data_IF_438097933570
#
_entry.id   IF_438097933570
#
_cell.length_a   1.000
_cell.length_b   1.000
_cell.length_c   1.000
_cell.angle_alpha   90.00
_cell.angle_beta   90.00
_cell.angle_gamma   90.00
#
_symmetry.space_group_name_H-M   'P 1'
#
loop_
_entity.id
_entity.type
_entity.pdbx_description
1 polymer ?
#
# COMPACT_ATOMS: atom_id res chain seq x y z
N UNK A 1 54.22 22.67 10.84
CA UNK A 1 53.37 22.87 10.82
C UNK A 1 52.68 21.48 10.30
N UNK A 2 51.45 21.10 10.71
CA UNK A 2 51.00 19.99 10.85
C UNK A 2 49.73 20.24 9.26
N UNK A 3 50.26 19.20 8.82
CA UNK A 3 49.07 19.39 6.92
C UNK A 3 47.46 18.47 7.34
N UNK A 4 46.76 19.18 7.32
CA UNK A 4 45.65 19.06 7.47
C UNK A 4 45.45 17.69 6.92
N UNK A 5 45.09 16.64 7.11
CA UNK A 5 44.83 15.49 6.38
C UNK A 5 43.37 15.40 5.75
N UNK A 6 43.67 15.78 4.37
CA UNK A 6 42.51 16.09 3.60
C UNK A 6 41.35 15.09 3.72
N UNK A 7 39.88 15.33 4.35
CA UNK A 7 39.25 14.51 4.06
C UNK A 7 38.57 13.86 3.07
N UNK A 8 37.98 12.80 3.14
CA UNK A 8 38.16 11.67 2.74
C UNK A 8 36.30 11.52 2.28
N UNK A 9 35.74 11.33 1.47
CA UNK A 9 34.12 11.10 1.00
C UNK A 9 34.12 9.92 0.70
N UNK A 10 33.05 9.29 1.63
CA UNK A 10 32.40 8.07 1.32
C UNK A 10 31.27 8.17 1.32
N UNK A 11 31.39 7.24 0.20
CA UNK A 11 29.46 6.52 -0.10
C UNK A 11 29.44 5.50 1.04
N UNK A 12 27.78 5.74 1.29
CA UNK A 12 27.03 4.65 2.44
C UNK A 12 26.16 4.34 2.27
N UNK A 13 25.25 3.09 2.42
CA UNK A 13 24.33 2.82 2.21
C UNK A 13 23.71 1.91 3.28
N UNK A 14 21.89 2.32 3.24
CA UNK A 14 21.48 2.01 4.60
C UNK A 14 20.64 0.66 4.65
N UNK A 15 21.31 -0.34 5.16
CA UNK A 15 20.56 -1.78 4.96
C UNK A 15 19.18 -1.79 5.14
N UNK A 16 18.44 -2.42 4.76
CA UNK A 16 16.71 -2.45 4.40
C UNK A 16 15.87 -1.48 4.16
N UNK A 17 16.34 -0.16 4.02
CA UNK A 17 15.99 1.13 4.16
C UNK A 17 16.40 1.95 2.47
N UNK A 18 17.37 1.59 1.96
CA UNK A 18 17.53 1.62 0.68
C UNK A 18 18.13 3.27 0.23
N UNK A 19 18.93 3.73 1.38
CA UNK A 19 18.99 5.16 1.29
C UNK A 19 20.66 5.21 1.16
N UNK A 20 20.96 5.79 0.14
CA UNK A 20 22.33 5.99 -0.54
C UNK A 20 23.16 7.72 -0.09
N UNK A 21 23.90 8.21 0.61
CA UNK A 21 24.52 9.02 0.94
C UNK A 21 26.17 9.38 0.57
N UNK A 22 26.99 10.69 1.14
CA UNK A 22 28.07 10.65 1.34
C UNK A 22 27.96 11.55 2.69
N UNK A 23 29.75 10.91 3.03
CA UNK A 23 29.98 11.78 4.62
C UNK A 23 31.52 11.90 4.18
N UNK A 24 31.83 13.11 4.96
CA UNK A 24 33.37 13.27 4.93
C UNK A 24 33.97 13.32 6.17
N UNK A 25 35.36 12.56 5.97
CA UNK A 25 35.90 12.04 7.52
C UNK A 25 37.11 12.38 7.07
N UNK A 26 37.93 12.28 8.13
CA UNK A 26 39.76 12.34 8.14
C UNK A 26 39.94 10.49 7.64
N UNK A 27 40.92 10.46 6.77
CA UNK A 27 41.29 8.92 6.96
C UNK A 27 41.86 8.34 7.59
N UNK A 28 42.49 8.49 8.74
CA UNK A 28 42.81 8.44 10.50
C UNK A 28 41.87 8.59 11.01
N UNK A 29 40.81 8.54 10.82
CA UNK A 29 39.50 8.73 12.06
C UNK A 29 38.95 7.01 12.37
N UNK A 30 38.97 7.02 13.59
CA UNK A 30 38.57 5.36 14.10
C UNK A 30 36.95 5.21 13.09
N UNK A 31 36.66 4.08 13.30
CA UNK A 31 34.92 3.76 12.70
C UNK A 31 34.51 4.37 14.07
N UNK A 32 34.43 4.03 15.06
CA UNK A 32 33.73 5.09 15.85
C UNK A 32 33.71 6.24 15.80
N UNK A 33 34.10 7.23 15.29
CA UNK A 33 34.11 8.45 14.98
C UNK A 33 33.46 8.85 13.27
N UNK A 34 33.12 7.55 12.32
CA UNK A 34 32.57 7.21 11.50
C UNK A 34 31.19 7.12 11.91
N UNK A 35 31.06 5.89 13.16
CA UNK A 35 29.63 5.33 13.45
C UNK A 35 28.95 7.25 13.62
N UNK A 36 29.50 8.09 14.24
CA UNK A 36 28.73 9.54 15.01
C UNK A 36 28.91 10.19 13.81
N UNK A 37 29.55 10.30 13.16
CA UNK A 37 29.60 11.42 11.73
C UNK A 37 27.52 10.93 11.34
N UNK A 38 27.79 9.98 11.08
CA UNK A 38 26.66 9.08 9.99
C UNK A 38 25.66 8.84 10.86
N UNK A 39 25.74 9.01 12.18
CA UNK A 39 24.27 9.06 12.82
C UNK A 39 24.25 11.29 13.28
N UNK A 40 24.77 11.69 13.21
CA UNK A 40 24.40 12.65 13.48
C UNK A 40 24.13 13.68 11.74
N UNK A 41 24.83 13.46 10.83
CA UNK A 41 24.37 13.73 9.45
C UNK A 41 22.96 13.38 8.93
N UNK A 42 23.06 11.95 9.25
CA UNK A 42 21.39 11.43 8.94
C UNK A 42 20.18 11.65 10.24
N UNK A 43 20.80 12.58 10.88
CA UNK A 43 19.94 12.68 11.93
C UNK A 43 19.01 11.64 12.73
N UNK A 44 20.32 10.78 13.21
CA UNK A 44 19.52 9.47 13.59
C UNK A 44 18.49 9.53 14.99
N UNK A 45 19.50 10.71 15.41
CA UNK A 45 18.93 10.94 16.86
C UNK A 45 17.42 11.23 17.26
N UNK A 46 16.80 12.07 16.04
CA UNK A 46 15.72 12.38 15.69
C UNK A 46 14.29 10.93 15.42
N UNK A 47 14.77 9.98 14.76
CA UNK A 47 14.46 8.83 14.34
C UNK A 47 14.38 7.58 15.16
N UNK A 48 15.85 7.73 15.98
CA UNK A 48 16.06 6.47 16.29
C UNK A 48 16.58 6.73 17.75
N UNK A 49 16.76 5.67 18.83
CA UNK A 49 17.06 5.59 20.60
C UNK A 49 18.20 5.08 20.56
N UNK A 50 18.76 4.66 19.69
CA UNK A 50 20.14 3.67 20.03
C UNK A 50 21.45 4.80 20.12
N UNK A 51 22.17 4.69 20.84
CA UNK A 51 22.95 5.96 20.27
C UNK A 51 23.94 5.25 19.05
N UNK A 52 25.29 6.30 18.75
CA UNK A 52 25.73 5.85 17.39
C UNK A 52 26.82 4.67 17.00
N UNK A 53 26.99 4.39 18.31
CA UNK A 53 27.87 2.58 18.73
C UNK A 53 27.24 1.69 18.41
N UNK A 54 25.99 1.70 18.16
CA UNK A 54 24.96 0.73 17.60
C UNK A 54 24.46 0.46 16.40
N UNK A 55 25.51 1.53 15.57
CA UNK A 55 25.45 1.37 14.22
C UNK A 55 26.78 0.13 13.64
N UNK A 56 25.79 -1.12 12.91
CA UNK A 56 26.96 -1.31 12.59
C UNK A 56 27.65 -1.69 11.22
N UNK A 57 28.83 -1.19 10.98
CA UNK A 57 29.04 -0.83 9.34
C UNK A 57 29.79 -2.11 8.95
N UNK A 58 29.81 -1.81 8.28
CA UNK A 58 30.24 -3.13 6.91
C UNK A 58 31.25 -2.62 5.79
N UNK A 59 32.28 -3.03 5.26
CA UNK A 59 33.23 -2.64 4.19
C UNK A 59 31.90 -3.07 3.06
N UNK A 60 31.72 -2.31 2.59
CA UNK A 60 30.58 -2.81 1.23
C UNK A 60 31.66 -3.44 -0.11
N UNK A 61 32.65 -4.52 0.03
CA UNK A 61 33.49 -5.12 -0.75
C UNK A 61 33.38 -6.33 -0.79
N UNK A 62 33.32 -7.31 -1.99
CA UNK A 62 33.92 -8.24 -1.48
C UNK A 62 34.94 -8.74 -2.55
N UNK A 63 36.20 -9.86 -1.59
CA UNK A 63 37.30 -9.52 -2.01
C UNK A 63 38.24 -7.91 -2.60
N UNK A 64 38.09 -8.01 -3.68
CA UNK A 64 38.64 -6.36 -4.08
C UNK A 64 37.85 -5.54 -4.66
N UNK A 65 36.66 -5.94 -4.92
CA UNK A 65 35.59 -5.25 -6.01
C UNK A 65 34.78 -4.39 -4.84
N UNK A 66 34.56 -3.35 -4.84
CA UNK A 66 33.68 -2.69 -4.22
C UNK A 66 32.09 -2.83 -5.17
N UNK A 67 31.19 -2.59 -3.86
CA UNK A 67 29.82 -2.53 -4.36
C UNK A 67 29.26 -1.34 -5.35
N UNK A 68 29.05 -1.54 -6.00
CA UNK A 68 28.68 0.39 -7.63
C UNK A 68 27.25 0.23 -7.06
N UNK A 69 27.32 2.13 -6.52
CA UNK A 69 25.68 2.51 -6.87
C UNK A 69 24.90 2.64 -7.88
N UNK A 70 24.43 1.40 -8.53
CA UNK A 70 23.31 1.15 -9.42
C UNK A 70 22.17 1.09 -9.15
N UNK A 71 21.27 0.90 -10.18
CA UNK A 71 19.22 1.38 -10.00
C UNK A 71 19.08 -0.03 -9.02
N UNK A 72 19.73 -0.91 -8.62
CA UNK A 72 19.46 -2.12 -8.53
C UNK A 72 19.69 -2.62 -6.84
N UNK A 73 20.81 -1.73 -6.50
CA UNK A 73 21.17 -1.57 -4.83
C UNK A 73 19.84 -1.28 -3.69
N UNK A 74 19.08 -0.81 -4.06
CA UNK A 74 17.44 -0.65 -3.45
C UNK A 74 16.83 -2.21 -3.07
N UNK A 75 17.06 -3.32 -4.11
CA UNK A 75 16.49 -4.23 -3.97
C UNK A 75 17.56 -5.19 -3.80
N UNK A 76 18.81 -5.16 -3.71
CA UNK A 76 19.62 -5.79 -3.03
C UNK A 76 20.04 -5.89 -1.22
N UNK A 77 19.70 -4.88 -0.78
CA UNK A 77 19.32 -4.19 0.45
C UNK A 77 18.27 -4.91 1.06
N UNK A 78 17.30 -4.80 0.44
CA UNK A 78 15.90 -6.16 0.88
C UNK A 78 15.77 -7.28 0.95
N UNK A 79 17.03 -7.73 0.43
CA UNK A 79 17.51 -9.49 0.50
C UNK A 79 17.56 -9.97 1.88
N UNK A 80 17.20 -10.60 2.81
CA UNK A 80 17.75 -10.93 4.08
C UNK A 80 19.02 -11.43 4.45
N UNK A 81 19.92 -11.15 3.41
CA UNK A 81 21.16 -12.46 4.48
C UNK A 81 22.30 -11.18 3.72
N UNK A 82 22.87 -10.20 4.95
CA UNK A 82 24.35 -9.80 4.47
C UNK A 82 25.35 -9.84 5.49
N UNK A 83 24.83 -10.33 6.33
CA UNK A 83 25.71 -10.63 7.41
C UNK A 83 26.83 -11.38 7.38
N UNK A 84 26.67 -11.98 6.52
CA UNK A 84 27.58 -13.44 6.17
C UNK A 84 28.60 -13.13 4.94
N UNK A 85 28.47 -12.09 4.57
CA UNK A 85 29.04 -11.85 2.59
C UNK A 85 30.50 -10.51 3.30
N UNK A 86 30.29 -9.65 4.48
CA UNK A 86 30.57 -8.35 4.15
C UNK A 86 31.39 -7.95 5.26
N UNK A 87 32.68 -7.60 5.21
CA UNK A 87 33.65 -7.23 6.96
C UNK A 87 32.56 -6.36 7.65
N UNK A 88 32.71 -6.73 8.82
CA UNK A 88 32.33 -6.11 9.83
C UNK A 88 33.47 -5.05 10.37
N UNK A 89 33.63 -3.92 10.48
CA UNK A 89 34.14 -2.70 10.66
C UNK A 89 34.13 -2.47 12.56
N UNK A 90 35.40 -2.73 12.97
CA UNK A 90 35.85 -2.85 14.40
C UNK A 90 35.77 -0.94 14.96
N UNK A 91 34.78 -1.07 15.51
CA UNK A 91 35.04 0.10 16.33
C UNK A 91 36.05 1.33 16.88
N UNK A 92 37.01 0.53 17.38
CA UNK A 92 38.69 1.45 17.92
C UNK A 92 39.74 0.97 16.98
N UNK A 93 39.63 0.69 15.30
CA UNK A 93 40.25 0.76 14.58
C UNK A 93 40.40 1.70 13.25
N UNK A 94 41.28 2.37 12.87
CA UNK A 94 41.63 3.44 12.54
C UNK A 94 40.87 2.91 11.11
N UNK A 95 40.16 4.03 10.20
CA UNK A 95 39.68 4.00 8.60
C UNK A 95 41.42 3.69 7.75
N UNK A 96 42.07 4.07 8.25
CA UNK A 96 43.73 3.94 7.33
C UNK A 96 43.95 2.27 7.69
N UNK A 97 44.21 1.42 8.71
CA UNK A 97 43.98 0.10 8.85
C UNK A 97 43.86 -0.49 7.39
N UNK A 98 45.21 -1.04 6.53
CA UNK A 98 45.71 -1.97 5.74
C UNK A 98 44.11 -2.90 5.31
N UNK A 99 43.69 -3.22 6.43
CA UNK A 99 42.05 -4.46 6.42
C UNK A 99 40.85 -3.60 6.05
N UNK A 100 41.03 -2.29 5.96
CA UNK A 100 40.18 -1.34 5.33
C UNK A 100 40.19 -0.96 4.30
N UNK A 101 40.65 0.40 4.60
CA UNK A 101 40.84 1.38 3.50
C UNK A 101 42.66 1.18 2.87
N UNK A 102 43.31 1.22 3.51
CA UNK A 102 44.73 1.20 3.57
C UNK A 102 45.08 2.66 3.63
N UNK A 103 46.57 3.11 3.44
CA UNK A 103 47.27 3.79 3.53
C UNK A 103 46.56 4.68 1.88
N UNK A 104 46.53 5.96 1.80
CA UNK A 104 47.01 6.58 0.45
C UNK A 104 44.92 6.13 -0.60
N UNK A 105 44.29 5.39 0.53
CA UNK A 105 42.94 4.85 -0.57
C UNK A 105 42.36 6.73 -0.78
N UNK A 106 41.73 6.26 -2.21
CA UNK A 106 40.86 7.25 -2.80
C UNK A 106 39.72 6.95 -3.54
N UNK A 107 38.40 7.13 -2.75
CA UNK A 107 37.24 6.86 -2.99
C UNK A 107 36.74 7.64 -4.46
N UNK A 108 36.26 6.29 -5.01
CA UNK A 108 35.65 6.73 -6.39
C UNK A 108 34.15 7.25 -6.37
N UNK A 109 33.65 8.13 -7.17
CA UNK A 109 32.45 8.21 -6.98
C UNK A 109 31.15 7.36 -7.32
N UNK A 110 31.58 6.47 -8.06
CA UNK A 110 30.27 5.50 -8.30
C UNK A 110 30.31 4.12 -7.25
N UNK A 111 31.24 3.80 -6.49
CA UNK A 111 31.27 2.78 -5.56
C UNK A 111 30.43 3.06 -4.00
N UNK A 112 29.91 1.78 -3.81
CA UNK A 112 29.49 2.19 -2.03
C UNK A 112 30.78 1.34 -1.69
N UNK A 113 30.84 2.54 -0.29
CA UNK A 113 32.45 2.05 0.29
C UNK A 113 31.64 1.10 1.48
N UNK A 114 30.59 1.71 2.25
CA UNK A 114 30.31 1.25 3.59
C UNK A 114 28.83 0.82 3.51
N UNK A 115 28.44 -0.18 4.28
CA UNK A 115 26.73 -0.79 4.63
C UNK A 115 26.76 -0.13 5.71
N UNK A 116 25.21 0.34 6.06
CA UNK A 116 25.03 0.90 7.52
C UNK A 116 24.50 -0.21 8.30
N UNK A 117 24.07 -0.83 8.74
CA UNK A 117 22.85 -2.03 9.55
C UNK A 117 22.81 -1.06 10.90
N UNK A 118 21.68 -0.89 11.14
CA UNK A 118 21.10 0.01 11.86
C UNK A 118 20.91 -1.18 13.35
N UNK A 119 21.37 -0.53 14.52
CA UNK A 119 21.19 -1.22 15.69
C UNK A 119 20.14 -2.16 15.72
N UNK A 120 20.06 -3.43 16.34
CA UNK A 120 19.11 -4.82 16.00
C UNK A 120 18.06 -4.75 17.54
N UNK A 121 18.48 -3.52 18.25
CA UNK A 121 17.66 -3.79 19.24
C UNK A 121 17.11 -1.99 20.20
N UNK A 122 17.17 -1.20 19.52
CA UNK A 122 16.98 0.06 19.73
C UNK A 122 15.12 0.23 20.04
N UNK A 123 14.93 -0.68 20.38
CA UNK A 123 13.02 -0.15 20.15
C UNK A 123 12.90 1.74 20.83
N UNK A 124 12.53 2.33 20.82
CA UNK A 124 12.05 3.46 20.80
C UNK A 124 11.61 3.33 22.11
N UNK A 125 12.49 4.29 22.71
CA UNK A 125 12.75 4.94 24.15
C UNK A 125 11.69 5.83 24.59
N UNK A 126 10.41 5.69 24.37
CA UNK A 126 9.26 6.31 25.36
C UNK A 126 8.14 5.74 24.70
N UNK A 127 7.53 5.02 25.89
CA UNK A 127 6.27 4.30 26.46
C UNK A 127 6.38 2.99 25.15
N UNK A 128 7.00 1.92 25.20
CA UNK A 128 6.08 0.64 24.08
C UNK A 128 4.44 0.85 24.35
N UNK A 129 3.79 1.85 23.93
CA UNK A 129 2.06 0.78 23.13
C UNK A 129 2.27 -0.25 22.29
N UNK A 130 2.24 -1.00 22.97
CA UNK A 130 1.57 -2.83 22.24
C UNK A 130 0.28 -2.81 21.86
N UNK A 131 -0.10 -3.19 21.20
CA UNK A 131 -2.01 -3.28 20.94
C UNK A 131 -2.02 -4.88 20.69
N UNK A 132 -2.27 -5.62 21.21
CA UNK A 132 -3.12 -6.91 20.87
C UNK A 132 -4.11 -6.72 19.95
N UNK A 133 -3.89 -7.25 18.68
CA UNK A 133 -5.11 -7.13 17.90
C UNK A 133 -5.20 -8.87 17.43
N UNK A 134 -6.49 -9.61 17.85
CA UNK A 134 -6.02 -10.84 17.59
C UNK A 134 -5.60 -12.13 17.91
N UNK A 135 -4.95 -11.41 19.03
CA UNK A 135 -3.53 -12.41 19.64
C UNK A 135 -2.08 -11.88 19.00
N UNK A 136 -1.97 -11.08 18.07
CA UNK A 136 -0.61 -10.66 17.52
C UNK A 136 -0.22 -9.40 18.39
N UNK A 137 1.15 -9.21 18.60
CA UNK A 137 1.34 -8.06 19.57
C UNK A 137 2.08 -7.20 18.02
N UNK A 138 0.90 -5.88 18.34
CA UNK A 138 1.92 -4.98 16.99
C UNK A 138 1.92 -3.72 17.89
N UNK A 139 3.57 -3.86 17.50
CA UNK A 139 3.86 -2.20 18.16
C UNK A 139 3.81 -1.13 17.47
N UNK A 140 3.53 -0.04 18.11
CA UNK A 140 3.04 0.82 17.54
C UNK A 140 4.53 2.34 17.47
N UNK A 141 4.35 2.22 15.92
CA UNK A 141 5.92 3.21 15.79
C UNK A 141 5.11 4.64 15.36
N UNK A 142 5.84 5.24 15.40
CA UNK A 142 5.80 6.84 14.88
C UNK A 142 5.25 7.08 14.13
N UNK A 143 5.04 6.64 12.89
CA UNK A 143 4.12 6.50 11.53
C UNK A 143 2.69 5.95 11.53
N UNK A 144 2.61 5.80 13.03
CA UNK A 144 1.23 4.27 13.36
C UNK A 144 0.39 5.49 13.93
N UNK A 145 -1.06 5.76 13.78
CA UNK A 145 -1.76 6.42 14.61
C UNK A 145 -3.20 5.14 15.45
N UNK A 146 -3.17 5.28 16.40
CA UNK A 146 -4.02 3.86 17.05
C UNK A 146 -5.53 4.72 17.57
N UNK A 147 -6.80 4.20 16.77
CA UNK A 147 -7.94 5.63 16.89
C UNK A 147 -7.98 6.68 16.29
N UNK A 148 -7.75 6.65 15.75
CA UNK A 148 -7.54 8.21 15.21
C UNK A 148 -9.21 8.34 14.94
N UNK A 149 -9.96 9.74 15.02
CA UNK A 149 -11.01 10.04 15.27
C UNK A 149 -11.81 9.61 13.89
N UNK A 150 -11.74 10.36 12.78
CA UNK A 150 -12.14 9.54 11.86
C UNK A 150 -12.49 8.46 11.06
N UNK A 151 -11.00 7.62 11.24
CA UNK A 151 -11.86 6.35 10.68
C UNK A 151 -11.73 5.63 11.51
N UNK A 152 -11.41 5.87 13.11
CA UNK A 152 -12.15 4.62 14.51
C UNK A 152 -13.63 5.25 14.48
N UNK A 153 -14.37 6.29 13.99
CA UNK A 153 -15.76 6.98 13.84
C UNK A 153 -16.85 5.94 12.86
N UNK A 154 -16.15 5.67 11.53
CA UNK A 154 -16.29 5.25 10.67
C UNK A 154 -16.29 3.92 10.72
N UNK A 155 -15.37 3.20 11.12
CA UNK A 155 -15.49 1.17 11.68
C UNK A 155 -16.24 1.49 12.79
N UNK A 156 -16.37 2.26 14.07
CA UNK A 156 -17.29 1.89 14.93
C UNK A 156 -18.84 2.38 14.08
N UNK A 157 -19.06 3.16 13.77
CA UNK A 157 -20.07 2.57 12.83
C UNK A 157 -20.91 2.09 11.59
N UNK A 158 -20.06 1.41 11.35
CA UNK A 158 -20.57 -0.02 10.19
C UNK A 158 -20.55 -1.13 11.54
N UNK A 159 -19.70 -1.03 12.64
CA UNK A 159 -20.20 -1.79 13.56
C UNK A 159 -21.51 -1.73 14.23
N UNK A 160 -21.62 -0.77 14.40
CA UNK A 160 -22.93 -0.69 15.03
C UNK A 160 -24.04 -0.65 14.09
N UNK A 161 -23.79 -0.51 12.84
CA UNK A 161 -25.41 -0.31 11.44
C UNK A 161 -25.76 -1.71 11.81
N UNK A 162 -26.94 -1.76 11.74
CA UNK A 162 -28.03 -2.84 11.06
C UNK A 162 -28.46 -3.06 9.93
N UNK A 163 -28.06 -1.76 8.90
CA UNK A 163 -28.60 -2.05 7.36
C UNK A 163 -28.30 -3.73 6.76
N UNK A 164 -29.93 -3.83 6.45
CA UNK A 164 -29.37 -5.26 5.87
C UNK A 164 -28.24 -4.90 4.35
N UNK A 165 -28.06 -5.87 4.03
CA UNK A 165 -27.25 -6.24 2.59
C UNK A 165 -28.01 -6.34 1.31
N UNK A 166 -28.98 -5.28 1.05
CA UNK A 166 -30.19 -6.00 0.28
C UNK A 166 -29.92 -4.44 -0.93
N UNK A 167 -30.59 -5.22 -2.36
CA UNK A 167 -30.26 -4.03 -3.42
C UNK A 167 -31.30 -2.54 -2.87
N UNK A 168 -30.98 -1.86 -3.20
CA UNK A 168 -31.67 -0.48 -2.88
C UNK A 168 -31.59 0.40 -1.32
N UNK A 169 -30.72 -0.83 -0.90
CA UNK A 169 -30.68 -0.62 0.66
C UNK A 169 -29.36 0.91 0.63
N UNK A 170 -29.34 1.60 1.68
CA UNK A 170 -28.72 3.07 2.03
C UNK A 170 -27.56 2.23 3.18
N UNK A 171 -26.24 2.64 3.14
CA UNK A 171 -25.15 2.43 4.69
C UNK A 171 -25.18 3.52 4.94
N UNK A 172 -26.31 4.42 5.38
CA UNK A 172 -26.55 5.50 6.41
C UNK A 172 -25.21 6.03 7.79
N UNK A 173 -24.04 6.80 7.27
CA UNK A 173 -23.04 6.92 8.85
C UNK A 173 -23.72 7.52 9.98
N UNK A 174 -23.35 7.98 10.72
CA UNK A 174 -23.70 8.92 12.02
C UNK A 174 -23.28 10.86 11.09
N UNK A 175 -24.16 11.49 11.80
CA UNK A 175 -23.50 12.83 11.13
C UNK A 175 -22.07 13.23 11.68
N UNK A 176 -21.01 14.16 10.86
CA UNK A 176 -19.72 14.05 11.06
C UNK A 176 -18.89 13.21 10.48
N UNK A 177 -19.64 11.88 10.12
CA UNK A 177 -19.03 10.41 9.78
C UNK A 177 -18.76 10.25 8.55
N UNK A 178 -17.56 9.82 7.70
CA UNK A 178 -17.24 9.70 6.56
C UNK A 178 -16.93 8.64 5.81
N UNK A 179 -17.05 8.14 4.64
CA UNK A 179 -16.84 6.65 4.54
C UNK A 179 -15.12 6.37 4.28
N UNK A 180 -14.67 5.81 5.04
CA UNK A 180 -12.64 5.36 4.82
C UNK A 180 -12.53 6.89 5.76
N UNK A 181 -13.19 7.68 6.51
CA UNK A 181 -12.71 8.67 7.21
C UNK A 181 -12.47 10.13 6.29
N UNK A 182 -13.10 9.91 4.48
CA UNK A 182 -12.75 11.02 4.03
C UNK A 182 -14.04 12.00 3.52
N UNK A 183 -14.23 12.86 3.69
CA UNK A 183 -15.26 13.74 3.27
C UNK A 183 -15.85 13.43 1.69
N UNK A 184 -14.59 12.85 0.67
CA UNK A 184 -14.89 13.36 -0.47
C UNK A 184 -15.31 11.94 -0.72
N UNK A 185 -15.95 10.82 -0.22
CA UNK A 185 -16.55 9.93 -0.24
C UNK A 185 -18.01 9.57 0.50
N UNK A 186 -18.34 11.04 1.48
CA UNK A 186 -19.99 11.15 1.87
C UNK A 186 -19.72 10.22 2.83
N UNK A 187 -21.36 10.29 3.47
CA UNK A 187 -21.65 9.85 4.89
C UNK A 187 -22.69 8.35 4.33
N UNK A 188 -23.16 8.11 3.28
CA UNK A 188 -24.29 7.40 2.49
C UNK A 188 -23.57 6.67 1.70
N UNK A 189 -23.83 5.25 1.17
CA UNK A 189 -23.55 3.74 0.43
C UNK A 189 -24.44 3.52 0.53
N UNK A 190 -25.06 3.79 -1.08
CA UNK A 190 -26.05 2.75 -1.65
C UNK A 190 -25.61 1.23 -2.47
N UNK A 191 -26.56 0.50 -1.54
CA UNK A 191 -26.08 -0.65 -1.71
C UNK A 191 -26.80 -0.76 -3.22
N UNK A 192 -25.91 -1.05 -4.29
CA UNK A 192 -26.13 -1.64 -5.44
C UNK A 192 -26.38 -3.18 -5.58
N UNK A 193 -27.56 -3.03 -6.63
CA UNK A 193 -28.12 -4.81 -7.15
C UNK A 193 -26.94 -5.99 -7.71
N UNK A 194 -26.03 -5.82 -7.95
CA UNK A 194 -25.09 -6.44 -7.63
C UNK A 194 -24.29 -6.66 -6.57
N UNK A 195 -24.24 -5.93 -5.85
CA UNK A 195 -23.52 -6.21 -4.38
C UNK A 195 -23.62 -7.65 -3.46
N UNK A 196 -25.16 -7.61 -3.14
CA UNK A 196 -24.89 -9.14 -2.58
C UNK A 196 -24.71 -9.81 -3.59
N UNK A 197 -24.53 -10.39 -4.35
CA UNK A 197 -24.39 -11.21 -5.17
C UNK A 197 -23.18 -11.45 -5.53
N UNK A 198 -22.29 -10.04 -5.46
CA UNK A 198 -21.02 -10.40 -5.55
C UNK A 198 -20.61 -10.54 -4.16
N UNK A 199 -20.97 -10.14 -2.86
CA UNK A 199 -20.48 -10.39 -1.97
C UNK A 199 -20.61 -11.89 -1.29
N UNK A 200 -21.80 -12.46 -1.85
CA UNK A 200 -21.58 -13.82 -1.67
C UNK A 200 -20.81 -14.47 -2.42
N UNK A 201 -20.72 -14.32 -3.58
CA UNK A 201 -19.60 -14.71 -4.65
C UNK A 201 -18.31 -14.93 -3.51
N UNK A 202 -18.05 -13.90 -3.05
CA UNK A 202 -16.30 -13.36 -2.77
C UNK A 202 -16.17 -14.29 -1.17
N UNK A 203 -17.37 -14.72 -0.50
CA UNK A 203 -17.81 -15.41 0.69
C UNK A 203 -17.24 -16.80 0.38
N UNK A 204 -18.25 -17.47 -1.03
CA UNK A 204 -17.77 -18.62 -1.39
C UNK A 204 -16.76 -19.07 -1.80
N UNK A 205 -15.85 -18.57 -2.38
CA UNK A 205 -14.58 -18.54 -2.94
C UNK A 205 -13.74 -18.06 -1.72
N UNK A 206 -13.70 -17.56 -1.03
CA UNK A 206 -12.93 -17.60 -0.17
C UNK A 206 -12.65 -18.27 1.16
N UNK A 207 -13.93 -18.87 1.27
CA UNK A 207 -13.96 -20.29 2.71
C UNK A 207 -14.40 -21.35 2.03
N UNK A 208 -14.44 -21.68 0.66
CA UNK A 208 -14.99 -23.51 0.23
C UNK A 208 -13.82 -23.55 -0.59
N UNK A 209 -12.58 -24.57 -0.27
CA UNK A 209 -12.09 -25.16 -1.62
C UNK A 209 -12.44 -25.99 -2.55
N UNK A 210 -12.38 -25.96 -3.25
CA UNK A 210 -13.08 -25.98 -5.17
C UNK A 210 -12.24 -27.52 -5.35
N UNK A 211 -12.99 -28.12 -5.67
CA UNK A 211 -12.40 -30.01 -5.57
C UNK A 211 -11.01 -30.15 -6.48
N UNK A 212 -10.38 -30.67 -6.10
CA UNK A 212 -8.91 -30.32 -6.55
C UNK A 212 -7.55 -29.45 -6.67
N UNK A 213 -8.39 -28.42 -5.23
CA UNK A 213 -7.40 -27.58 -4.87
C UNK A 213 -6.91 -27.99 -3.66
N UNK A 214 -5.78 -26.89 -2.89
CA UNK A 214 -5.55 -27.28 -1.65
C UNK A 214 -6.28 -26.13 -0.31
N UNK A 215 -6.07 -24.86 -1.04
CA UNK A 215 -6.83 -24.01 -0.34
C UNK A 215 -7.86 -23.22 -1.03
N UNK A 216 -8.34 -22.51 -0.25
CA UNK A 216 -9.69 -21.25 -0.80
C UNK A 216 -8.82 -20.36 -1.93
N UNK A 217 -9.21 -19.47 -2.84
CA UNK A 217 -9.15 -18.75 -3.71
C UNK A 217 -8.74 -17.68 -3.20
N UNK A 218 -7.97 -16.51 -3.31
CA UNK A 218 -8.13 -15.00 -3.58
C UNK A 218 -9.25 -14.65 -4.34
N UNK A 219 -9.62 -13.37 -4.13
CA UNK A 219 -10.66 -13.01 -5.07
C UNK A 219 -10.36 -11.31 -5.76
N UNK A 220 -10.70 -11.67 -7.04
CA UNK A 220 -10.50 -10.02 -7.67
C UNK A 220 -11.71 -9.75 -8.57
N UNK A 221 -12.13 -8.51 -8.34
CA UNK A 221 -13.10 -8.28 -8.52
C UNK A 221 -12.46 -7.08 -9.59
N UNK A 222 -12.93 -7.09 -10.66
CA UNK A 222 -12.75 -6.59 -11.68
C UNK A 222 -14.16 -5.51 -12.50
N UNK A 223 -13.45 -4.49 -13.41
CA UNK A 223 -14.51 -3.52 -13.60
C UNK A 223 -14.39 -1.92 -14.04
N UNK A 224 -14.99 -1.55 -14.90
CA UNK A 224 -14.39 -0.18 -15.08
C UNK A 224 -14.20 0.85 -14.00
N UNK A 225 -13.20 1.66 -14.00
CA UNK A 225 -13.13 2.80 -13.16
C UNK A 225 -14.32 3.70 -13.15
N UNK A 226 -14.86 4.14 -12.07
CA UNK A 226 -15.85 4.83 -11.44
C UNK A 226 -17.19 4.21 -11.36
N UNK A 227 -17.62 2.34 -11.62
CA UNK A 227 -18.60 1.99 -11.23
C UNK A 227 -18.58 1.89 -9.69
N UNK A 228 -18.04 2.26 -8.57
CA UNK A 228 -18.37 1.62 -7.28
C UNK A 228 -17.57 0.76 -6.51
N UNK A 229 -16.59 0.51 -7.19
CA UNK A 229 -15.38 -0.67 -6.31
C UNK A 229 -15.64 -0.46 -5.12
N UNK A 230 -14.60 1.14 -4.74
CA UNK A 230 -14.52 1.02 -3.47
C UNK A 230 -15.33 1.08 -2.60
N UNK A 231 -16.53 1.70 -3.24
CA UNK A 231 -18.10 1.15 -2.65
C UNK A 231 -18.07 -0.20 -1.89
N UNK A 232 -18.04 -0.70 -2.98
CA UNK A 232 -17.95 -2.21 -2.78
C UNK A 232 -17.15 -2.87 -1.28
N UNK A 233 -15.79 -1.76 -1.62
CA UNK A 233 -15.03 -2.46 -0.77
C UNK A 233 -15.75 -1.58 0.69
N UNK A 234 -16.31 -1.03 0.58
CA UNK A 234 -16.21 -0.55 2.11
C UNK A 234 -17.89 -1.64 2.66
N UNK A 235 -18.65 -2.15 1.58
CA UNK A 235 -19.61 -3.40 1.85
C UNK A 235 -18.91 -4.21 2.75
N UNK A 236 -17.70 -4.62 1.92
CA UNK A 236 -17.37 -5.91 2.71
C UNK A 236 -16.61 -5.18 4.06
N UNK A 237 -16.05 -4.54 4.12
CA UNK A 237 -15.60 -3.45 5.48
C UNK A 237 -16.68 -3.67 6.45
N UNK A 238 -18.15 -3.14 5.69
CA UNK A 238 -18.86 -3.36 6.44
C UNK A 238 -19.76 -4.68 7.34
N UNK A 239 -19.43 -5.64 5.82
CA UNK A 239 -19.95 -7.09 6.61
C UNK A 239 -19.00 -7.81 7.15
N UNK A 240 -17.56 -7.62 6.97
CA UNK A 240 -16.69 -8.02 8.33
C UNK A 240 -16.30 -7.06 9.58
N UNK A 241 -17.11 -5.66 9.76
CA UNK A 241 -17.03 -5.47 10.73
C UNK A 241 -18.33 -6.06 11.83
N UNK A 242 -19.45 -6.62 10.90
CA UNK A 242 -20.47 -7.06 11.83
C UNK A 242 -20.24 -8.52 12.38
N UNK A 243 -19.04 -9.17 11.68
CA UNK A 243 -18.89 -10.39 12.29
C UNK A 243 -17.48 -10.51 13.35
N UNK A 244 -17.06 -9.01 13.58
CA UNK A 244 -16.26 -8.92 14.54
C UNK A 244 -15.09 -9.22 13.74
N UNK A 245 -14.63 -9.46 12.44
CA UNK A 245 -13.04 -10.21 11.58
C UNK A 245 -12.33 -9.01 11.74
N UNK A 246 -11.04 -9.95 11.55
CA UNK A 246 -9.70 -8.91 11.59
C UNK A 246 -9.70 -8.53 9.98
N UNK A 247 -9.65 -7.15 10.05
CA UNK A 247 -9.17 -6.90 8.53
C UNK A 247 -8.46 -6.12 8.26
N UNK A 248 -7.52 -5.88 7.02
CA UNK A 248 -6.26 -4.97 6.60
C UNK A 248 -6.99 -4.27 5.56
N UNK A 249 -7.29 -2.88 5.35
CA UNK A 249 -7.94 -2.29 4.30
C UNK A 249 -6.66 -1.66 3.47
N UNK A 250 -6.41 -1.50 2.29
CA UNK A 250 -5.26 -1.10 1.96
C UNK A 250 -5.54 -0.08 0.27
N UNK A 251 -5.45 0.92 -0.12
CA UNK A 251 -5.94 1.36 -1.57
C UNK A 251 -4.77 2.66 -2.03
N UNK A 252 -5.18 2.60 -3.33
CA UNK A 252 -4.23 3.56 -3.70
C UNK A 252 -4.56 4.74 -3.84
N UNK A 253 -3.19 5.99 -3.92
CA UNK A 253 -3.35 7.75 -3.85
C UNK A 253 -2.70 7.42 -2.51
N UNK A 254 -2.94 6.91 -1.13
CA UNK A 254 -1.98 7.28 -0.17
C UNK A 254 -0.59 5.95 0.08
N UNK A 255 -0.11 6.22 0.95
CA UNK A 255 0.89 5.02 1.65
C UNK A 255 0.22 4.58 2.90
N UNK A 256 -0.50 5.08 3.36
CA UNK A 256 -1.83 4.52 4.41
C UNK A 256 -2.31 3.30 4.23
N UNK A 257 -2.05 2.43 5.30
CA UNK A 257 -2.81 1.02 5.45
C UNK A 257 -3.22 1.37 6.89
N UNK A 258 -4.65 0.54 6.53
CA UNK A 258 -5.69 0.23 8.37
C UNK A 258 -5.76 -1.08 8.52
N UNK A 259 -5.78 -1.13 9.83
CA UNK A 259 -6.16 -2.67 10.38
C UNK A 259 -6.96 -2.29 11.27
N UNK A 260 -8.47 -2.86 10.78
CA UNK A 260 -9.33 -2.94 11.85
C UNK A 260 -9.89 -4.02 12.63
N UNK A 261 -10.07 -4.33 13.95
CA UNK A 261 -10.49 -5.25 14.71
C UNK A 261 -10.86 -5.22 16.06
N UNK A 262 -12.46 -5.73 16.34
CA UNK A 262 -13.01 -5.20 17.09
C UNK A 262 -12.91 -3.88 17.28
N UNK A 263 -12.63 -3.00 18.58
CA UNK A 263 -12.24 -1.42 18.83
C UNK A 263 -11.06 -0.87 18.33
N UNK A 264 -10.21 -1.97 17.69
CA UNK A 264 -9.32 -1.29 17.88
C UNK A 264 -9.34 -0.84 16.10
N UNK A 265 -8.71 0.43 15.42
CA UNK A 265 -8.35 0.76 14.25
C UNK A 265 -6.95 1.58 14.51
N UNK A 266 -6.22 1.13 13.75
CA UNK A 266 -4.69 1.12 13.78
C UNK A 266 -3.97 1.85 12.16
N UNK A 267 -3.73 2.67 11.75
CA UNK A 267 -3.87 3.30 10.95
C UNK A 267 -2.42 3.87 10.59
N UNK A 268 -1.05 2.91 9.75
CA UNK A 268 0.09 3.14 9.41
C UNK A 268 0.43 2.46 8.19
N UNK A 269 1.61 2.01 7.63
CA UNK A 269 2.12 1.57 6.68
C UNK A 269 2.17 -0.02 6.72
N UNK A 270 1.80 -0.10 5.02
CA UNK A 270 1.88 -1.47 4.61
C UNK A 270 2.65 -2.50 5.43
N UNK A 271 3.97 -2.59 5.67
CA UNK A 271 4.92 -3.04 6.76
C UNK A 271 4.79 -3.16 7.93
N UNK A 272 4.05 -2.53 8.52
CA UNK A 272 3.52 -2.27 9.61
C UNK A 272 2.62 -3.91 9.87
N UNK A 273 1.57 -4.24 9.29
CA UNK A 273 0.64 -5.27 9.42
C UNK A 273 1.15 -6.39 9.02
N UNK A 274 2.51 -6.69 8.27
CA UNK A 274 2.81 -7.68 7.39
C UNK A 274 2.61 -8.97 9.07
N UNK A 275 2.52 -9.23 9.77
CA UNK A 275 2.61 -10.19 11.42
C UNK A 275 1.14 -10.21 11.05
N UNK A 276 -0.23 -9.40 11.21
CA UNK A 276 -1.44 -10.07 11.24
C UNK A 276 -1.69 -9.97 9.62
N UNK A 277 -1.34 -10.16 8.51
CA UNK A 277 -1.48 -10.44 7.71
C UNK A 277 -0.45 -12.09 6.89
N UNK A 278 0.20 -12.60 8.21
CA UNK A 278 0.30 -13.94 8.07
C UNK A 278 -0.43 -15.13 8.37
N UNK A 279 -1.94 -14.37 9.51
CA UNK A 279 -2.85 -14.92 9.68
C UNK A 279 -3.95 -15.26 8.67
N UNK A 280 -4.60 -16.57 8.68
CA UNK A 280 -5.42 -17.10 7.82
C UNK A 280 -6.95 -16.50 8.20
N UNK A 281 -7.09 -16.23 9.20
CA UNK A 281 -8.26 -15.68 9.79
C UNK A 281 -8.21 -13.99 9.68
N UNK A 282 -7.57 -13.59 9.14
CA UNK A 282 -6.83 -12.03 9.21
C UNK A 282 -7.63 -11.59 7.12
N UNK A 283 -8.87 -11.12 7.22
CA UNK A 283 -9.20 -10.90 5.43
C UNK A 283 -8.09 -9.50 5.35
N UNK A 284 -7.74 -9.11 4.07
CA UNK A 284 -7.15 -8.68 3.25
C UNK A 284 -7.62 -7.58 2.05
N UNK A 285 -8.59 -6.34 1.97
CA UNK A 285 -9.16 -5.88 1.13
C UNK A 285 -8.24 -4.87 0.51
N UNK A 286 -7.77 -4.89 -0.45
CA UNK A 286 -6.79 -4.12 -1.39
C UNK A 286 -7.86 -3.85 -2.63
N UNK A 287 -7.74 -2.25 -2.49
CA UNK A 287 -8.21 -1.15 -3.63
C UNK A 287 -7.59 -0.87 -4.59
N UNK A 288 -7.34 -0.81 -5.97
CA UNK A 288 -6.73 -0.39 -7.11
C UNK A 288 -5.10 -0.57 -6.66
N UNK A 289 -4.34 -0.69 -6.41
CA UNK A 289 -3.12 -1.47 -6.27
C UNK A 289 -3.01 -2.80 -6.36
N UNK A 290 -1.39 -3.31 -6.36
CA UNK A 290 -1.10 -4.93 -6.50
C UNK A 290 -1.16 -4.94 -4.92
N UNK A 291 -1.35 -6.38 -4.76
CA UNK A 291 -1.19 -6.63 -2.96
C UNK A 291 0.24 -7.30 -3.09
N UNK A 292 0.74 -7.27 -1.64
CA UNK A 292 1.71 -8.00 -1.34
C UNK A 292 1.45 -9.84 -1.21
N UNK A 293 2.25 -10.84 -1.48
CA UNK A 293 2.41 -11.78 -1.30
C UNK A 293 1.55 -12.46 0.56
N UNK A 294 1.07 -12.90 0.78
CA UNK A 294 0.22 -13.11 2.40
C UNK A 294 -0.33 -14.02 2.48
N UNK A 295 -0.90 -14.42 3.80
CA UNK A 295 -1.58 -15.58 3.91
C UNK A 295 -2.92 -15.24 4.56
N UNK A 296 -3.56 -14.25 4.19
CA UNK A 296 -4.35 -13.58 4.91
C UNK A 296 -5.71 -14.04 3.74
N UNK A 297 -7.00 -13.91 3.93
CA UNK A 297 -7.78 -14.31 2.59
C UNK A 297 -8.00 -12.39 1.72
N UNK A 298 -7.49 -12.93 0.69
CA UNK A 298 -7.41 -11.66 0.00
C UNK A 298 -8.40 -11.11 -1.04
N UNK A 299 -9.14 -10.20 -0.75
CA UNK A 299 -9.78 -9.43 -1.94
C UNK A 299 -9.34 -8.04 -2.77
N UNK A 300 -9.12 -8.66 -4.03
CA UNK A 300 -8.72 -7.01 -5.02
C UNK A 300 -9.75 -6.48 -5.63
N UNK A 301 -9.93 -5.29 -5.28
CA UNK A 301 -10.72 -4.48 -6.11
C UNK A 301 -9.84 -3.84 -7.28
N UNK A 302 -9.86 -4.06 -8.47
CA UNK A 302 -9.02 -3.09 -9.66
C UNK A 302 -9.92 -3.19 -10.86
N UNK A 303 -9.41 -2.08 -11.86
CA UNK A 303 -9.56 -1.94 -13.26
C UNK A 303 -8.81 -3.19 -14.06
N UNK A 304 -9.63 -3.30 -15.40
CA UNK A 304 -8.54 -4.40 -15.88
C UNK A 304 -7.27 -3.37 -16.09
N UNK A 305 -6.37 -3.19 -15.25
CA UNK A 305 -4.99 -2.70 -15.44
C UNK A 305 -4.14 -4.42 -15.17
N UNK A 306 -3.54 -4.84 -16.01
CA UNK A 306 -3.12 -6.17 -16.17
C UNK A 306 -1.52 -6.00 -15.23
N UNK A 307 -0.87 -4.78 -14.77
CA UNK A 307 0.18 -4.66 -13.94
C UNK A 307 -0.36 -5.29 -12.91
N UNK A 308 -1.70 -4.78 -12.18
CA UNK A 308 -2.36 -4.98 -10.62
C UNK A 308 -2.63 -6.26 -11.04
N UNK A 309 -2.97 -7.14 -11.22
CA UNK A 309 -4.17 -8.56 -11.11
C UNK A 309 -3.31 -9.51 -11.88
N UNK A 310 -3.00 -9.35 -12.84
CA UNK A 310 -2.17 -10.64 -13.48
C UNK A 310 -1.32 -11.58 -12.97
N UNK A 311 -0.65 -10.92 -11.72
CA UNK A 311 0.59 -11.96 -11.28
C UNK A 311 0.28 -12.73 -9.94
N UNK A 312 -1.04 -11.70 -9.36
CA UNK A 312 -1.88 -12.44 -8.08
C UNK A 312 -2.71 -13.49 -9.23
N UNK A 313 -3.45 -13.01 -9.85
CA UNK A 313 -4.16 -14.03 -10.63
C UNK A 313 -3.48 -15.44 -10.55
N UNK A 314 -2.49 -15.28 -11.41
CA UNK A 314 -1.56 -17.08 -11.83
C UNK A 314 -1.84 -17.59 -10.33
N UNK A 315 -1.42 -16.88 -9.02
CA UNK A 315 -1.09 -17.37 -8.18
C UNK A 315 -1.87 -18.43 -7.05
N UNK A 316 -2.86 -17.86 -7.05
CA UNK A 316 -4.17 -18.70 -6.50
C UNK A 316 -5.74 -17.72 -6.69
N UNK A 317 -5.13 -16.80 -7.64
CA UNK A 317 -7.13 -15.26 -7.88
C UNK A 317 -7.93 -15.98 -8.99
N UNK A 318 -9.15 -15.78 -8.14
CA UNK A 318 -10.15 -16.31 -9.03
C UNK A 318 -10.88 -14.32 -9.39
N UNK A 319 -10.99 -14.35 -10.85
CA UNK A 319 -11.87 -13.30 -10.87
C UNK A 319 -13.29 -13.32 -11.30
N UNK A 320 -13.83 -11.95 -10.74
CA UNK A 320 -15.46 -11.65 -11.01
C UNK A 320 -14.93 -10.25 -11.88
N UNK A 321 -16.56 -10.10 -12.66
CA UNK A 321 -16.73 -8.71 -12.86
C UNK A 321 -18.16 -7.72 -12.73
N UNK A 322 -17.71 -6.84 -12.10
CA UNK A 322 -18.61 -6.04 -11.74
C UNK A 322 -19.56 -5.01 -12.78
N UNK A 323 -20.78 -5.54 -12.95
CA UNK A 323 -21.33 -4.86 -14.01
C UNK A 323 -21.11 -3.08 -13.87
N UNK A 324 -21.37 -2.62 -14.96
CA UNK A 324 -21.76 -0.99 -15.16
C UNK A 324 -23.69 -0.68 -14.53
N UNK A 325 -23.70 0.50 -13.83
CA UNK A 325 -25.25 0.80 -13.59
C UNK A 325 -26.00 0.23 -14.50
N UNK A 326 -27.32 0.32 -14.03
CA UNK A 326 -28.57 0.81 -15.21
C UNK A 326 -28.99 2.05 -14.81
N UNK A 327 -30.15 2.65 -16.06
CA UNK A 327 -30.38 3.84 -15.22
C UNK A 327 -31.39 4.03 -14.28
N UNK A 328 -32.33 3.21 -14.35
CA UNK A 328 -32.86 2.78 -12.87
C UNK A 328 -32.04 2.54 -11.84
N UNK A 329 -31.15 1.98 -11.67
CA UNK A 329 -30.33 1.80 -10.68
C UNK A 329 -29.67 3.17 -10.06
N UNK A 330 -29.21 3.76 -10.92
CA UNK A 330 -28.77 5.63 -10.91
C UNK A 330 -29.55 6.24 -10.43
N UNK A 331 -30.84 6.41 -11.06
CA UNK A 331 -31.83 7.28 -10.32
C UNK A 331 -32.14 6.87 -9.41
N UNK A 332 -32.63 5.67 -8.39
CA UNK A 332 -32.40 5.00 -7.01
C UNK A 332 -31.61 5.61 -6.71
N UNK A 333 -29.94 5.88 -6.88
CA UNK A 333 -29.06 6.28 -5.82
C UNK A 333 -29.24 7.40 -6.38
N UNK A 334 -29.41 8.53 -6.95
CA UNK A 334 -29.43 9.66 -6.69
C UNK A 334 -30.51 10.04 -5.95
N UNK A 335 -31.94 9.58 -5.89
CA UNK A 335 -33.01 9.89 -4.89
C UNK A 335 -32.51 9.64 -3.31
N UNK A 336 -31.83 8.73 -3.50
CA UNK A 336 -31.01 8.33 -1.81
C UNK A 336 -30.20 9.45 -1.22
N UNK A 337 -29.03 9.23 -2.56
CA UNK A 337 -27.62 9.46 -2.05
C UNK A 337 -27.09 10.89 -2.79
N UNK A 338 -27.44 11.22 -3.61
CA UNK A 338 -27.54 12.61 -4.50
C UNK A 338 -28.79 13.30 -4.97
N UNK A 339 -29.57 13.80 -3.95
CA UNK A 339 -30.77 13.90 -4.42
C UNK A 339 -31.12 15.80 -4.68
N UNK A 340 -29.89 16.22 -4.91
CA UNK A 340 -29.78 17.55 -5.26
C UNK A 340 -29.40 17.67 -6.79
N UNK A 341 -28.83 16.58 -7.40
CA UNK A 341 -28.81 16.26 -8.77
C UNK A 341 -30.18 16.24 -9.39
N UNK A 342 -30.43 16.98 -10.55
CA UNK A 342 -31.69 16.70 -11.20
C UNK A 342 -32.00 15.65 -12.60
N UNK A 343 -32.79 15.37 -12.24
CA UNK A 343 -33.43 14.42 -13.36
C UNK A 343 -32.78 14.19 -14.44
N UNK A 344 -33.32 14.98 -15.21
CA UNK A 344 -32.74 15.59 -16.64
C UNK A 344 -30.88 15.60 -16.54
N UNK A 345 -30.47 16.31 -15.31
CA UNK A 345 -29.00 15.96 -16.00
C UNK A 345 -28.33 14.61 -15.56
N UNK A 346 -29.13 13.57 -14.77
CA UNK A 346 -28.67 12.02 -14.76
C UNK A 346 -29.02 11.71 -16.16
N UNK A 347 -30.19 12.19 -16.93
CA UNK A 347 -30.53 11.23 -17.85
C UNK A 347 -29.40 11.74 -19.11
N UNK A 348 -29.00 13.23 -18.96
CA UNK A 348 -27.90 13.33 -20.40
C UNK A 348 -26.68 12.53 -19.74
N UNK A 349 -26.13 12.74 -18.92
CA UNK A 349 -24.93 12.19 -18.36
C UNK A 349 -25.00 11.01 -18.38
N UNK A 350 -25.61 10.17 -18.62
CA UNK A 350 -26.29 8.72 -18.59
C UNK A 350 -25.99 8.50 -20.29
N UNK A 351 -27.04 9.23 -21.25
CA UNK A 351 -26.64 8.93 -22.42
C UNK A 351 -25.20 9.28 -22.98
N UNK A 352 -24.33 9.72 -22.27
CA UNK A 352 -23.09 9.94 -22.88
C UNK A 352 -22.01 9.62 -22.30
N UNK A 353 -22.31 8.97 -20.73
CA UNK A 353 -21.28 7.99 -19.92
C UNK A 353 -22.15 6.58 -19.45
N UNK A 354 -22.85 6.60 -20.19
CA UNK A 354 -23.42 5.17 -19.89
C UNK A 354 -23.26 4.98 -18.51
N UNK A 355 -23.60 3.71 -18.14
CA UNK A 355 -23.44 3.02 -16.12
C UNK A 355 -21.99 3.45 -15.63
N UNK A 356 -21.61 4.66 -16.35
CA UNK A 356 -20.54 5.28 -15.10
C UNK A 356 -20.61 6.17 -14.10
N UNK A 357 -21.30 5.50 -12.90
CA UNK A 357 -21.57 6.38 -12.14
C UNK A 357 -21.22 7.96 -11.43
N UNK A 358 -19.61 7.85 -11.73
CA UNK A 358 -18.74 8.61 -11.24
C UNK A 358 -18.88 9.72 -11.63
N UNK A 359 -19.74 9.86 -13.48
CA UNK A 359 -19.71 10.99 -14.15
C UNK A 359 -21.10 11.11 -14.49
N UNK A 360 -21.75 10.10 -14.15
CA UNK A 360 -23.51 10.18 -14.42
C UNK A 360 -23.98 10.88 -12.89
N UNK A 361 -23.30 10.84 -11.88
CA UNK A 361 -23.65 11.52 -10.08
C UNK A 361 -22.63 12.37 -9.56
N UNK A 362 -21.70 11.80 -9.19
CA UNK A 362 -20.28 12.86 -8.42
C UNK A 362 -19.95 13.65 -9.14
N UNK A 363 -19.40 13.66 -10.33
CA UNK A 363 -19.46 14.71 -11.34
C UNK A 363 -20.40 14.92 -12.38
N UNK A 364 -21.68 14.95 -12.16
CA UNK A 364 -23.01 15.42 -12.78
C UNK A 364 -22.42 16.72 -13.41
N UNK A 365 -22.77 17.52 -12.63
CA UNK A 365 -22.62 19.15 -12.55
C UNK A 365 -20.95 19.66 -12.64
N UNK A 366 -20.16 18.80 -13.32
CA UNK A 366 -18.44 19.09 -13.04
C UNK A 366 -18.20 19.36 -14.58
N UNK A 367 -18.23 20.48 -15.04
CA UNK A 367 -17.43 20.86 -16.47
C UNK A 367 -16.20 20.32 -16.93
N UNK A 368 -15.20 20.30 -16.06
CA UNK A 368 -13.75 19.87 -16.37
C UNK A 368 -14.05 18.32 -16.40
N UNK A 369 -14.53 18.00 -15.58
CA UNK A 369 -14.84 16.17 -15.49
C UNK A 369 -15.74 15.61 -16.63
N UNK A 370 -16.76 16.43 -17.09
CA UNK A 370 -17.36 16.33 -18.18
C UNK A 370 -17.35 16.54 -19.43
N UNK A 371 -16.06 17.21 -19.67
CA UNK A 371 -15.27 17.38 -20.91
C UNK A 371 -14.14 16.45 -21.31
N UNK A 372 -13.88 15.35 -19.88
CA UNK A 372 -13.10 14.42 -20.67
C UNK A 372 -13.46 13.30 -21.79
N UNK A 373 -14.84 12.90 -21.47
CA UNK A 373 -15.67 12.31 -22.93
C UNK A 373 -15.31 13.12 -24.11
N UNK A 374 -15.19 14.24 -24.74
CA UNK A 374 -14.97 14.85 -25.73
C UNK A 374 -13.43 14.76 -25.98
N UNK A 375 -12.52 14.67 -24.90
CA UNK A 375 -11.54 14.91 -25.02
C UNK A 375 -10.89 13.42 -25.59
N UNK A 376 -11.36 12.43 -24.86
CA UNK A 376 -11.19 10.72 -25.27
C UNK A 376 -11.80 10.28 -26.53
N UNK A 377 -13.27 10.77 -27.05
CA UNK A 377 -13.42 10.73 -27.99
C UNK A 377 -11.92 11.43 -29.61
N UNK A 378 -11.43 12.48 -28.93
CA UNK A 378 -10.80 12.90 -30.28
C UNK A 378 -8.97 11.98 -30.14
N UNK A 379 -9.19 11.46 -29.02
CA UNK A 379 -7.77 10.24 -29.23
C UNK A 379 -8.01 9.27 -30.06
N UNK A 380 -9.44 8.28 -29.91
CA UNK A 380 -9.65 7.33 -30.14
C UNK A 380 -9.82 7.29 -31.43
N UNK A 381 -8.50 5.95 -32.20
CA UNK A 381 -8.34 5.74 -33.55
C UNK A 381 -9.54 4.65 -33.38
N UNK A 382 -11.11 4.78 -34.22
CA UNK A 382 -11.99 3.89 -34.23
C UNK A 382 -11.80 3.02 -35.00
N UNK A 383 -11.16 2.75 -36.21
CA UNK A 383 -10.96 2.15 -37.11
C UNK A 383 -10.02 1.04 -36.04
N UNK A 384 -8.88 1.14 -34.93
CA UNK A 384 -8.48 0.09 -34.29
C UNK A 384 -9.40 -0.43 -33.54
N UNK A 385 -10.14 0.32 -33.01
CA UNK A 385 -11.38 -0.20 -32.06
C UNK A 385 -12.41 -1.41 -33.10
N UNK A 386 -12.65 -1.12 -34.34
CA UNK A 386 -13.20 -1.90 -34.92
C UNK A 386 -12.79 -3.15 -35.35
N UNK A 387 -11.53 -3.06 -35.56
CA UNK A 387 -10.28 -4.13 -35.67
C UNK A 387 -10.56 -5.17 -34.43
N UNK A 388 -10.25 -4.35 -33.48
CA UNK A 388 -9.88 -5.46 -32.45
C UNK A 388 -11.03 -5.95 -31.69
N UNK A 389 -12.49 -5.68 -31.99
CA UNK A 389 -13.65 -5.80 -32.00
C UNK A 389 -14.30 -7.31 -32.78
N UNK A 390 -13.90 -6.97 -33.91
CA UNK A 390 -14.30 -7.67 -35.08
C UNK A 390 -13.37 -9.19 -34.84
N UNK A 391 -12.09 -9.12 -34.32
CA UNK A 391 -11.07 -9.83 -33.83
C UNK A 391 -11.27 -10.73 -32.42
N UNK A 392 -11.72 -10.33 -31.61
CA UNK A 392 -12.65 -10.77 -30.58
C UNK A 392 -13.78 -11.85 -30.67
N UNK A 393 -14.51 -11.12 -31.75
CA UNK A 393 -15.85 -12.25 -32.52
C UNK A 393 -15.15 -13.38 -33.28
N UNK A 394 -14.26 -13.08 -34.13
CA UNK A 394 -13.85 -14.42 -34.64
C UNK A 394 -12.99 -15.39 -33.62
N UNK A 395 -12.81 -15.39 -32.63
CA UNK A 395 -12.33 -15.88 -31.43
C UNK A 395 -13.04 -16.80 -30.53
N UNK A 396 -14.42 -16.66 -30.85
CA UNK A 396 -15.14 -17.42 -30.18
C UNK A 396 -16.57 -18.38 -31.14
N UNK A 397 -16.16 -18.04 -32.93
CA UNK A 397 -16.97 -18.95 -33.43
C UNK A 397 -16.06 -19.91 -33.74
#
# INVERSE_FOLDING_TARGET
MSSAAEAMELNCAVYGVGTIFSIKIAPDAKVSALQKAIYKDQRYKKRYSFPPSELTLYLARKGSVWLKGDACIPEILRGAVVDKEYKVMMPLLPLSAEQYFGAGFRPQSDDIHILVKLGSEGFFRQDRKVVVVDGVEVPITQDMDVNSTEIAAFWNALRACSTEIKPDAVIALPEGTYFLGEQKFGSRVYIRHCYPSLLKNCWELLHHVPSGAQVPSDVIILGNPGIGKTFFGGVILFHLARLGATVVYETAGTDKCYLFSSDTVITGLRRNFRHILRKQTTYYVVDAMKPEVNAAKTILLTSPRRSIWYEFNKANGTSRYMPVWSLDELMKCRDLVYPNIPVATVADCFRRWGGIARYVLRFAENSSQQAFLRQAINYVDLDKLVEACGKFEAKRG
#
